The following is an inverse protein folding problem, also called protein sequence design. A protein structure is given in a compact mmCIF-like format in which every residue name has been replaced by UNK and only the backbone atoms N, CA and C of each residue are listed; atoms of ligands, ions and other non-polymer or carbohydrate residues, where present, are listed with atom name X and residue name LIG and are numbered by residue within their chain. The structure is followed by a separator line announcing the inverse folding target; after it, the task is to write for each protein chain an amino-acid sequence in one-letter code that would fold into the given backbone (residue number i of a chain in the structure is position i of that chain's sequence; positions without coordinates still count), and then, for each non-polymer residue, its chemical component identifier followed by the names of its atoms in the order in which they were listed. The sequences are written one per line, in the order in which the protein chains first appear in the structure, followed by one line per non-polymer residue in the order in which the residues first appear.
data_IF_624314561835
#
_entry.id   IF_624314561835
#
_cell.length_a   1.000
_cell.length_b   1.000
_cell.length_c   1.000
_cell.angle_alpha   90.00
_cell.angle_beta   90.00
_cell.angle_gamma   90.00
#
_symmetry.space_group_name_H-M   'P 1'
#
loop_
_entity.id
_entity.type
_entity.pdbx_description
1 polymer ?
#
# COMPACT_ATOMS: atom_id res chain seq x y z
N UNK A 1 3.87 10.32 -17.10
CA UNK A 1 3.40 11.23 -16.75
C UNK A 1 2.17 11.12 -16.22
N UNK A 2 1.46 11.72 -15.29
CA UNK A 2 0.32 11.35 -14.82
C UNK A 2 -0.85 12.23 -15.88
N UNK A 3 -1.73 12.00 -16.05
CA UNK A 3 -3.45 12.88 -16.52
C UNK A 3 -3.34 14.42 -15.47
N UNK A 4 -3.29 14.21 -14.37
CA UNK A 4 -3.66 14.98 -13.17
C UNK A 4 -2.48 16.09 -13.83
N UNK A 5 -1.23 15.71 -14.40
CA UNK A 5 0.09 16.88 -14.24
C UNK A 5 0.05 17.81 -15.50
N UNK A 6 -1.22 17.11 -16.99
CA UNK A 6 -0.93 17.20 -17.85
C UNK A 6 -1.87 18.52 -18.50
N UNK A 7 -1.89 19.29 -19.18
CA UNK A 7 -2.89 19.98 -19.41
C UNK A 7 -2.94 20.06 -21.13
N UNK A 8 -3.83 20.06 -22.39
CA UNK A 8 -4.05 19.95 -23.20
C UNK A 8 -4.97 21.18 -23.92
N UNK A 9 -3.93 21.87 -24.52
CA UNK A 9 -5.01 23.05 -24.54
C UNK A 9 -4.70 23.15 -26.42
N UNK A 10 -5.85 23.69 -26.71
CA UNK A 10 -5.79 23.65 -28.47
C UNK A 10 -6.51 25.32 -29.06
N UNK A 11 -5.21 25.85 -29.62
CA UNK A 11 -5.47 27.85 -29.59
C UNK A 11 -5.78 28.27 -28.57
N UNK A 12 -4.89 27.94 -27.36
CA UNK A 12 -4.58 28.60 -25.87
C UNK A 12 -6.24 28.31 -24.90
N UNK A 13 -7.13 27.32 -25.56
CA UNK A 13 -8.20 26.89 -24.67
C UNK A 13 -8.13 25.54 -23.86
N UNK A 14 -8.13 25.20 -23.04
CA UNK A 14 -8.24 24.16 -22.16
C UNK A 14 -9.30 23.26 -23.17
N UNK A 15 -8.50 21.80 -23.65
CA UNK A 15 -9.59 20.74 -23.76
C UNK A 15 -10.04 19.89 -22.68
N UNK A 16 -11.30 19.42 -22.68
CA UNK A 16 -12.03 18.43 -21.54
C UNK A 16 -11.38 16.87 -22.28
N UNK A 17 -11.30 16.05 -21.45
CA UNK A 17 -11.09 14.76 -22.14
C UNK A 17 -11.77 13.94 -22.91
N UNK A 18 -13.16 14.46 -22.79
CA UNK A 18 -14.27 14.21 -23.86
C UNK A 18 -13.90 15.22 -25.32
N UNK A 19 -13.16 16.13 -25.03
CA UNK A 19 -13.48 16.79 -26.82
C UNK A 19 -13.37 16.21 -28.12
N UNK A 20 -13.56 16.04 -29.13
CA UNK A 20 -13.63 16.00 -30.42
C UNK A 20 -11.95 16.11 -30.80
N UNK A 21 -11.11 15.43 -30.76
CA UNK A 21 -10.02 15.96 -31.58
C UNK A 21 -10.14 16.22 -33.26
N UNK A 22 -10.48 16.92 -33.90
CA UNK A 22 -11.52 17.32 -35.05
C UNK A 22 -9.78 17.61 -36.14
N UNK A 23 -9.42 16.80 -37.16
CA UNK A 23 -8.32 17.15 -38.38
C UNK A 23 -7.25 17.81 -37.51
N UNK A 24 -6.44 18.57 -38.47
CA UNK A 24 -5.11 19.19 -38.15
C UNK A 24 -5.42 20.20 -37.09
N UNK A 25 -4.56 19.95 -35.79
CA UNK A 25 -5.15 20.84 -34.25
C UNK A 25 -3.42 21.55 -34.29
N UNK A 26 -3.44 22.43 -33.81
CA UNK A 26 -2.18 22.97 -32.58
C UNK A 26 -2.49 22.88 -31.66
N UNK A 27 -2.09 21.55 -30.70
CA UNK A 27 -1.97 21.29 -29.67
C UNK A 27 -0.67 22.03 -28.01
N UNK A 28 -1.31 22.32 -27.34
CA UNK A 28 0.34 22.87 -26.33
C UNK A 28 -0.06 21.95 -25.23
N UNK A 29 0.91 20.90 -24.85
CA UNK A 29 0.61 20.33 -23.38
C UNK A 29 1.61 20.91 -22.45
N UNK A 30 0.69 21.50 -21.67
CA UNK A 30 1.28 22.06 -20.62
C UNK A 30 1.34 21.77 -19.40
N UNK A 31 2.22 21.53 -18.90
CA UNK A 31 2.72 20.69 -17.54
C UNK A 31 2.60 21.84 -15.82
N UNK A 32 1.62 21.16 -15.19
CA UNK A 32 1.24 21.68 -14.03
C UNK A 32 2.21 21.39 -13.27
N UNK A 33 3.15 22.89 -12.72
CA UNK A 33 3.82 22.91 -11.25
C UNK A 33 3.17 22.00 -10.12
N UNK A 34 3.57 21.41 -8.99
CA UNK A 34 2.91 20.79 -7.71
C UNK A 34 3.17 22.44 -7.28
N UNK A 35 1.78 22.80 -6.43
CA UNK A 35 1.78 24.01 -5.45
C UNK A 35 1.56 23.94 -4.36
N UNK A 36 2.35 24.05 -2.77
CA UNK A 36 1.64 24.13 -1.75
C UNK A 36 0.26 24.77 -1.84
N UNK A 37 -0.20 23.99 -1.37
CA UNK A 37 -2.51 24.49 -1.69
C UNK A 37 -2.75 25.14 -0.04
N UNK A 38 -1.26 25.35 0.77
CA UNK A 38 -1.61 26.18 2.28
C UNK A 38 -2.24 26.97 1.95
N UNK A 39 -1.56 27.98 0.80
CA UNK A 39 -1.69 29.62 0.14
C UNK A 39 -3.69 29.60 0.15
N UNK A 40 -4.30 28.65 -0.31
CA UNK A 40 -5.20 28.64 -1.00
C UNK A 40 -6.51 28.44 -0.18
N UNK A 41 -6.71 29.66 0.88
CA UNK A 41 -7.86 29.35 2.48
C UNK A 41 -9.10 28.93 1.73
N UNK A 42 -9.84 28.80 0.89
CA UNK A 42 -11.45 28.53 0.70
C UNK A 42 -11.61 27.26 0.55
N UNK A 43 -11.13 25.98 1.27
CA UNK A 43 -11.75 24.77 0.77
C UNK A 43 -11.07 23.96 1.92
N UNK A 44 -11.89 23.49 3.08
CA UNK A 44 -11.29 22.48 3.83
C UNK A 44 -11.99 21.24 2.92
N UNK A 45 -10.59 20.94 2.05
CA UNK A 45 -10.52 20.09 1.23
C UNK A 45 -9.57 19.28 1.43
N UNK A 46 -9.53 18.44 2.67
CA UNK A 46 -8.12 17.16 2.77
C UNK A 46 -8.39 16.51 1.61
N UNK A 47 -6.81 15.58 1.36
CA UNK A 47 -6.77 14.91 0.37
C UNK A 47 -6.78 13.61 1.65
N UNK A 48 -5.99 13.34 1.87
CA UNK A 48 -6.20 12.78 3.27
C UNK A 48 -7.43 12.49 4.07
N UNK A 49 -8.20 13.15 4.22
CA UNK A 49 -9.68 13.57 4.41
C UNK A 49 -10.44 12.52 3.57
N UNK A 50 -10.50 13.35 2.18
CA UNK A 50 -10.94 12.22 1.12
C UNK A 50 -10.40 10.79 0.80
N UNK A 51 -9.35 10.32 1.12
CA UNK A 51 -8.40 9.07 0.96
C UNK A 51 -8.74 8.12 2.32
N UNK A 52 -9.20 8.84 3.46
CA UNK A 52 -9.63 8.11 4.46
C UNK A 52 -10.58 7.85 4.20
N UNK A 53 -11.84 8.56 3.56
CA UNK A 53 -13.12 7.88 3.90
C UNK A 53 -13.48 7.47 2.68
N UNK A 54 -12.75 7.56 1.11
CA UNK A 54 -12.96 6.67 0.28
C UNK A 54 -13.79 7.31 -0.93
N UNK A 55 -14.06 8.82 -0.87
CA UNK A 55 -13.94 9.66 -1.42
C UNK A 55 -13.37 9.47 -3.32
N UNK A 56 -13.72 8.48 -3.36
CA UNK A 56 -12.81 8.46 -5.29
C UNK A 56 -13.44 9.61 -5.78
N UNK A 57 -14.87 10.45 -5.90
CA UNK A 57 -14.78 11.61 -6.58
C UNK A 57 -14.04 12.78 -6.40
N UNK A 58 -14.03 13.18 -4.84
CA UNK A 58 -13.46 14.02 -4.09
C UNK A 58 -11.93 13.95 -4.55
N UNK A 59 -11.40 12.61 -4.23
CA UNK A 59 -10.21 12.73 -4.52
C UNK A 59 -9.43 12.55 -5.45
N UNK A 60 -10.00 12.55 -6.89
CA UNK A 60 -9.97 12.92 -8.30
C UNK A 60 -10.00 14.25 -8.54
N UNK A 61 -10.75 15.04 -7.99
CA UNK A 61 -11.22 16.80 -7.86
C UNK A 61 -10.27 16.97 -7.69
N UNK A 62 -9.55 17.04 -6.40
CA UNK A 62 -8.00 17.26 -5.77
C UNK A 62 -7.20 17.07 -6.52
N UNK A 63 -6.81 15.95 -7.65
CA UNK A 63 -5.67 15.36 -7.74
C UNK A 63 -5.82 16.24 -9.11
N UNK A 64 -6.59 16.65 -9.67
CA UNK A 64 -7.06 17.29 -10.45
C UNK A 64 -6.21 19.10 -10.83
N UNK A 65 -6.33 19.67 -9.20
CA UNK A 65 -5.46 20.47 -9.01
C UNK A 65 -4.51 20.43 -8.81
N UNK A 66 -3.53 21.40 -8.90
CA UNK A 66 -1.89 21.61 -8.75
C UNK A 66 -1.25 20.77 -7.27
N UNK A 67 -2.11 19.93 -6.57
CA UNK A 67 -1.92 19.56 -5.18
C UNK A 67 -0.98 18.50 -5.03
N UNK A 68 -0.32 18.15 -4.13
CA UNK A 68 0.40 17.30 -4.09
C UNK A 68 0.01 16.15 -3.40
N UNK A 69 0.61 15.10 -4.75
CA UNK A 69 -0.12 13.66 -4.10
C UNK A 69 0.01 13.15 -2.46
N UNK A 70 1.35 13.61 -2.04
CA UNK A 70 2.18 12.85 -0.94
C UNK A 70 2.47 14.31 0.02
N UNK A 71 1.10 15.02 -0.13
CA UNK A 71 0.60 15.67 1.54
C UNK A 71 0.86 14.78 2.80
N UNK A 72 1.01 15.44 3.66
CA UNK A 72 0.87 14.91 5.20
C UNK A 72 0.35 15.53 6.00
N UNK A 73 -0.79 14.72 5.91
CA UNK A 73 -2.27 15.84 6.79
C UNK A 73 -2.40 15.01 8.38
N UNK A 74 -3.33 14.66 9.09
CA UNK A 74 -3.58 14.60 10.08
C UNK A 74 -4.75 13.08 9.83
N UNK A 75 -4.72 11.58 10.32
CA UNK A 75 -6.16 10.75 9.85
C UNK A 75 -6.82 11.46 11.64
N UNK A 76 -8.54 11.30 11.15
CA UNK A 76 -9.54 11.56 12.24
C UNK A 76 -9.11 11.05 13.74
N UNK A 77 -8.71 9.62 13.88
CA UNK A 77 -8.85 8.65 14.98
C UNK A 77 -7.15 9.01 15.32
N UNK A 78 -6.41 9.94 15.18
CA UNK A 78 -4.93 9.79 15.97
C UNK A 78 -4.22 10.48 15.18
N UNK A 79 -3.46 11.49 16.50
CA UNK A 79 -2.39 12.47 16.22
C UNK A 79 -1.18 12.08 15.29
N UNK A 80 -1.50 11.33 14.14
CA UNK A 80 -0.20 10.58 13.24
C UNK A 80 -0.78 11.23 12.57
N UNK A 81 0.49 11.56 11.83
CA UNK A 81 0.76 11.93 10.09
C UNK A 81 0.93 11.38 9.22
N UNK A 82 -0.36 11.18 8.33
CA UNK A 82 -0.49 10.07 7.26
C UNK A 82 -0.23 11.19 5.95
N UNK A 83 0.07 9.87 5.22
CA UNK A 83 0.06 10.03 3.33
C UNK A 83 -1.57 10.07 3.35
N UNK A 84 -2.14 10.46 2.01
CA UNK A 84 -3.59 9.99 1.71
C UNK A 84 -2.98 8.66 0.76
N UNK A 85 -2.32 7.91 0.58
CA UNK A 85 -1.81 6.97 0.22
C UNK A 85 -1.90 5.70 1.32
N UNK A 86 -1.37 5.97 2.46
CA UNK A 86 -1.33 5.42 3.66
C UNK A 86 -3.08 5.24 4.04
N UNK A 87 -3.61 6.55 4.37
CA UNK A 87 -5.09 6.22 4.56
C UNK A 87 -5.43 5.79 3.51
N UNK A 88 -5.58 5.91 2.54
CA UNK A 88 -6.60 4.51 1.86
C UNK A 88 -6.17 3.10 1.75
N UNK A 89 -4.81 3.07 1.90
CA UNK A 89 -4.42 1.75 2.07
C UNK A 89 -4.69 0.84 3.14
N UNK A 90 -4.87 1.59 4.57
CA UNK A 90 -5.23 1.31 5.84
C UNK A 90 -7.00 1.04 6.19
N UNK A 91 -7.44 1.80 5.01
CA UNK A 91 -9.01 1.84 4.94
C UNK A 91 -9.18 0.84 3.98
N UNK A 92 -8.63 0.01 2.77
CA UNK A 92 -9.11 -0.56 1.80
C UNK A 92 -9.55 -0.16 0.81
N UNK A 93 -9.55 1.46 0.52
CA UNK A 93 -10.40 1.87 -0.52
C UNK A 93 -9.36 2.02 -1.53
N UNK A 94 -9.37 0.84 -2.59
CA UNK A 94 -8.93 0.31 -3.85
C UNK A 94 -9.33 1.81 -5.10
N UNK A 95 -10.27 2.12 -5.05
CA UNK A 95 -10.38 3.52 -6.02
C UNK A 95 -9.64 4.57 -6.01
N UNK A 96 -9.64 4.69 -4.35
CA UNK A 96 -8.48 5.83 -4.28
C UNK A 96 -7.31 5.45 -4.37
N UNK A 97 -6.58 4.11 -4.13
CA UNK A 97 -5.26 4.09 -4.41
C UNK A 97 -4.76 3.91 -5.90
N UNK A 98 -5.76 3.67 -6.57
CA UNK A 98 -5.84 3.87 -7.90
C UNK A 98 -5.41 5.38 -8.70
N UNK A 99 -6.54 6.29 -7.73
CA UNK A 99 -6.43 7.45 -8.29
C UNK A 99 -4.55 8.16 -7.64
N UNK A 100 -4.56 8.14 -6.54
CA UNK A 100 -2.88 8.16 -6.25
C UNK A 100 -1.84 7.72 -6.77
N UNK A 101 -1.92 6.56 -7.24
CA UNK A 101 -0.86 5.31 -7.95
C UNK A 101 -0.82 6.25 -9.35
N UNK A 102 -1.96 6.61 -9.99
CA UNK A 102 -1.99 7.26 -11.51
C UNK A 102 -1.20 8.42 -11.28
N UNK A 103 -1.45 9.66 -9.82
CA UNK A 103 -1.38 11.09 -9.55
C UNK A 103 0.31 10.37 -9.09
N UNK A 104 1.11 9.31 -9.25
CA UNK A 104 2.42 9.27 -9.08
C UNK A 104 2.60 9.80 -7.62
N UNK A 105 1.83 9.46 -6.83
CA UNK A 105 1.85 9.31 -5.07
C UNK A 105 3.36 8.10 -4.81
N UNK A 106 4.17 8.61 -3.97
CA UNK A 106 5.38 7.76 -3.37
C UNK A 106 5.19 6.72 -2.33
N UNK A 107 4.98 5.44 -3.19
CA UNK A 107 4.61 4.51 -2.38
C UNK A 107 5.49 3.69 -1.26
N UNK A 108 6.41 4.24 -0.91
CA UNK A 108 7.07 3.85 0.16
C UNK A 108 7.46 5.22 1.07
N UNK A 109 6.23 5.92 0.65
CA UNK A 109 6.67 7.32 1.86
C UNK A 109 5.71 6.86 3.09
N UNK A 110 6.14 7.37 4.17
CA UNK A 110 6.32 6.64 5.63
C UNK A 110 5.02 7.82 6.51
N UNK A 111 4.25 7.17 7.18
CA UNK A 111 3.41 7.95 8.27
C UNK A 111 4.42 8.32 9.00
N UNK A 112 4.89 9.26 9.86
CA UNK A 112 5.95 9.41 10.38
C UNK A 112 5.01 9.31 11.84
N UNK A 113 5.33 8.17 12.82
CA UNK A 113 4.47 8.23 13.89
C UNK A 113 5.75 9.09 14.71
N UNK A 114 5.27 9.94 15.55
CA UNK A 114 6.40 10.23 16.72
C UNK A 114 5.99 8.95 17.72
N UNK A 115 7.04 8.73 18.35
CA UNK A 115 6.98 7.77 19.21
C UNK A 115 7.01 6.36 19.05
N UNK A 116 6.58 5.94 18.21
CA UNK A 116 7.34 4.40 17.62
C UNK A 116 7.65 4.42 16.35
N UNK A 117 8.57 3.47 16.46
CA UNK A 117 9.68 3.08 15.40
C UNK A 117 9.00 2.37 13.93
N UNK A 118 7.56 2.78 14.35
CA UNK A 118 6.80 2.21 13.12
C UNK A 118 6.71 3.22 11.78
N UNK A 119 7.51 2.80 10.90
CA UNK A 119 7.52 3.14 8.99
C UNK A 119 6.48 2.42 8.94
N UNK A 120 5.24 2.37 8.99
CA UNK A 120 4.18 1.60 8.87
C UNK A 120 4.02 2.32 6.73
N UNK A 121 4.52 1.71 6.67
CA UNK A 121 4.67 1.92 4.72
C UNK A 121 3.35 1.36 4.30
N UNK A 122 2.25 2.13 3.42
CA UNK A 122 1.33 2.02 2.93
C UNK A 122 0.42 0.75 2.33
N UNK A 123 1.76 0.00 2.12
CA UNK A 123 1.67 -1.62 1.49
C UNK A 123 1.66 -2.71 2.79
N UNK A 124 2.47 -2.30 3.79
CA UNK A 124 2.21 -3.66 4.94
C UNK A 124 1.49 -3.19 5.51
N UNK A 125 0.77 -2.01 5.88
CA UNK A 125 -0.64 -1.41 6.49
C UNK A 125 -1.81 -1.77 5.83
N UNK A 126 -1.98 -2.29 4.63
CA UNK A 126 -3.00 -2.74 3.50
C UNK A 126 -2.68 -4.31 3.37
N UNK A 127 -1.16 -5.00 3.58
CA UNK A 127 -1.17 -6.50 3.76
C UNK A 127 -1.64 -6.99 5.29
N UNK A 128 -1.53 -6.04 6.62
CA UNK A 128 -1.74 -6.64 7.86
C UNK A 128 -3.13 -6.50 8.04
N UNK A 129 -4.49 -5.28 7.48
CA UNK A 129 -5.54 -5.29 7.06
C UNK A 129 -6.66 -6.15 6.36
N UNK A 130 -6.11 -6.73 5.67
CA UNK A 130 -6.13 -7.86 5.01
C UNK A 130 -6.89 -7.27 3.52
N UNK A 131 -6.91 -6.44 2.91
CA UNK A 131 -6.54 -5.45 1.54
C UNK A 131 -6.32 -6.10 0.71
N UNK A 132 -6.97 -7.34 0.01
CA UNK A 132 -6.22 -8.07 -1.30
C UNK A 132 -6.25 -7.18 -2.15
N UNK A 133 -7.71 -6.02 -2.62
CA UNK A 133 -7.34 -6.01 -3.93
C UNK A 133 -6.24 -4.37 -3.80
N UNK A 134 -6.05 -3.65 -2.68
CA UNK A 134 -5.00 -2.79 -2.28
C UNK A 134 -3.90 -3.45 -2.46
N UNK A 135 -3.83 -4.10 -2.20
CA UNK A 135 -1.95 -5.06 -1.81
C UNK A 135 -2.06 -5.12 -3.36
N UNK A 136 -2.84 -5.67 -4.46
CA UNK A 136 -2.57 -6.12 -5.55
C UNK A 136 -2.45 -5.01 -6.49
N UNK A 137 -2.85 -3.89 -6.13
CA UNK A 137 -2.71 -2.29 -6.94
C UNK A 137 -1.18 -1.93 -6.58
N UNK A 138 -0.67 -2.27 -5.63
CA UNK A 138 0.50 -1.69 -4.97
C UNK A 138 1.68 -2.42 -5.71
N UNK A 139 1.19 -4.22 -5.66
CA UNK A 139 2.38 -4.86 -6.31
C UNK A 139 2.14 -4.64 -7.70
N UNK A 140 1.18 -3.96 -8.54
CA UNK A 140 1.11 -3.85 -9.39
C UNK A 140 2.30 -2.62 -9.98
N UNK A 141 2.16 -1.84 -9.11
CA UNK A 141 2.93 -0.15 -8.93
C UNK A 141 4.44 -0.51 -8.74
N UNK A 142 4.72 -1.91 -8.15
CA UNK A 142 6.33 -2.33 -7.91
C UNK A 142 6.50 -1.83 -6.39
N UNK A 143 5.55 -2.14 -5.66
CA UNK A 143 5.74 -2.35 -4.23
C UNK A 143 6.58 -3.28 -4.26
N UNK A 144 7.73 -3.52 -3.13
CA UNK A 144 8.67 -4.51 -2.71
C UNK A 144 7.45 -5.39 -2.05
N UNK A 145 7.44 -6.87 -2.54
CA UNK A 145 6.45 -8.07 -1.74
C UNK A 145 7.40 -8.62 -0.67
N UNK A 146 8.71 -8.24 -0.57
CA UNK A 146 9.72 -9.04 0.52
C UNK A 146 9.63 -7.80 1.34
N UNK A 147 8.37 -7.14 1.97
CA UNK A 147 8.49 -6.40 3.14
C UNK A 147 8.66 -7.11 4.77
N UNK A 148 9.75 -6.12 5.12
CA UNK A 148 9.64 -6.79 6.75
C UNK A 148 8.13 -6.21 7.93
N UNK A 149 7.66 -6.36 8.78
CA UNK A 149 7.45 -5.87 10.16
C UNK A 149 7.85 -5.79 11.09
N UNK A 150 8.05 -5.04 11.84
CA UNK A 150 8.60 -4.89 13.34
C UNK A 150 7.46 -5.50 14.46
N UNK A 151 7.75 -6.57 14.68
CA UNK A 151 7.31 -7.51 15.91
C UNK A 151 7.62 -7.04 17.39
N UNK A 152 6.74 -7.57 18.65
CA UNK A 152 7.03 -7.28 20.10
C UNK A 152 6.99 -8.44 20.46
N UNK A 153 8.33 -8.66 21.54
CA UNK A 153 8.12 -10.06 22.25
C UNK A 153 7.46 -9.50 23.73
N UNK A 154 6.80 -10.03 24.29
CA UNK A 154 6.06 -9.95 25.66
C UNK A 154 6.95 -9.77 26.85
N UNK A 155 7.75 -10.98 26.34
CA UNK A 155 9.23 -11.04 27.62
C UNK A 155 10.02 -10.13 27.32
N UNK A 156 10.91 -9.74 26.51
CA UNK A 156 12.17 -8.76 26.27
C UNK A 156 11.61 -7.44 26.38
N UNK A 157 10.77 -6.68 25.45
CA UNK A 157 10.57 -5.32 24.89
C UNK A 157 11.50 -5.40 23.72
N UNK A 158 11.72 -6.82 23.13
CA UNK A 158 12.60 -6.45 22.17
C UNK A 158 12.28 -6.31 20.76
N UNK A 159 12.39 -5.21 19.86
CA UNK A 159 12.00 -5.34 18.77
C UNK A 159 12.60 -6.19 17.70
N UNK A 160 11.99 -6.96 17.19
CA UNK A 160 12.52 -7.67 15.98
C UNK A 160 11.91 -7.40 14.58
N UNK A 161 12.72 -7.34 13.39
CA UNK A 161 11.76 -7.43 12.34
C UNK A 161 12.05 -8.39 11.96
N UNK A 162 10.89 -9.07 11.26
CA UNK A 162 10.33 -10.46 10.53
C UNK A 162 9.66 -10.42 9.26
N UNK A 163 9.36 -10.90 8.33
CA UNK A 163 9.23 -11.44 6.63
C UNK A 163 7.53 -11.00 6.93
N UNK A 164 6.86 -10.52 5.97
CA UNK A 164 5.64 -10.04 6.53
C UNK A 164 4.75 -11.02 6.07
N UNK A 165 5.14 -11.77 5.48
CA UNK A 165 4.08 -13.34 4.33
C UNK A 165 3.95 -14.14 5.62
N UNK A 166 4.58 -14.28 6.98
CA UNK A 166 4.81 -15.39 7.91
C UNK A 166 3.62 -14.45 9.07
N UNK A 167 3.09 -13.37 9.44
CA UNK A 167 1.85 -12.72 10.06
C UNK A 167 0.87 -13.21 9.39
N UNK A 168 0.79 -12.32 8.15
CA UNK A 168 -0.27 -12.59 6.77
C UNK A 168 -1.12 -13.98 7.18
N UNK A 169 -0.06 -15.36 7.51
CA UNK A 169 -0.81 -16.53 6.96
C UNK A 169 -1.00 -16.54 7.98
N UNK A 170 -0.40 -16.38 9.67
CA UNK A 170 -0.83 -16.25 11.16
C UNK A 170 -2.24 -15.70 11.17
N UNK A 171 -2.52 -14.90 10.51
CA UNK A 171 -3.66 -13.79 10.45
C UNK A 171 -5.14 -14.35 9.70
N UNK A 172 -4.18 -15.79 8.74
CA UNK A 172 -5.44 -16.30 7.53
C UNK A 172 -5.79 -15.74 6.60
N UNK A 173 -4.88 -14.41 6.38
CA UNK A 173 -5.33 -13.72 5.47
C UNK A 173 -4.94 -14.21 4.21
N UNK A 174 -5.52 -15.48 3.65
CA UNK A 174 -4.63 -16.15 2.16
C UNK A 174 -4.57 -15.76 0.99
N UNK A 175 -6.01 -14.80 0.66
CA UNK A 175 -6.00 -13.95 -0.20
C UNK A 175 -4.57 -12.94 -0.40
N UNK A 176 -4.27 -12.75 0.64
CA UNK A 176 -3.50 -11.45 0.47
C UNK A 176 -1.73 -12.46 0.56
N UNK A 177 -1.91 -13.39 1.46
CA UNK A 177 -0.66 -14.16 1.13
C UNK A 177 -0.55 -14.90 -0.27
N UNK A 178 -1.21 -15.21 -0.86
CA UNK A 178 -1.35 -15.54 -2.30
C UNK A 178 -0.60 -14.42 -2.88
N UNK A 179 -1.21 -13.33 -3.07
CA UNK A 179 -0.95 -12.27 -4.34
C UNK A 179 0.06 -12.06 -3.68
N UNK A 180 0.96 -11.98 -2.24
CA UNK A 180 2.19 -11.89 -2.11
C UNK A 180 2.99 -13.07 -2.79
N UNK A 181 2.48 -13.81 -2.81
CA UNK A 181 3.25 -15.60 -3.37
C UNK A 181 3.38 -15.38 -4.62
N UNK A 182 2.19 -14.88 -5.92
CA UNK A 182 2.33 -14.41 -7.08
C UNK A 182 3.02 -13.56 -7.30
N UNK A 183 3.46 -12.47 -6.58
CA UNK A 183 4.45 -11.65 -6.75
C UNK A 183 5.59 -11.71 -5.99
N UNK A 184 6.06 -12.99 -5.58
CA UNK A 184 7.38 -14.04 -5.81
C UNK A 184 7.97 -13.76 -4.74
N UNK A 185 6.96 -13.30 -3.97
CA UNK A 185 7.73 -13.36 -1.91
C UNK A 185 7.95 -14.85 -1.66
N UNK A 186 9.23 -14.67 -1.10
CA UNK A 186 10.16 -15.74 -0.12
C UNK A 186 8.81 -16.56 0.42
N UNK A 187 8.23 -17.69 -0.28
CA UNK A 187 7.61 -18.67 0.53
C UNK A 187 8.18 -19.30 1.60
N UNK A 188 10.15 -19.52 1.73
CA UNK A 188 10.46 -20.23 2.60
C UNK A 188 10.85 -18.93 4.25
N UNK A 189 10.34 -17.90 3.82
CA UNK A 189 9.93 -16.40 4.90
C UNK A 189 9.04 -17.06 6.21
N UNK A 190 8.09 -17.50 5.51
CA UNK A 190 6.76 -18.19 6.45
C UNK A 190 6.87 -19.44 6.97
N UNK A 191 8.07 -20.15 7.16
CA UNK A 191 8.76 -20.78 7.80
C UNK A 191 7.67 -20.83 9.28
N UNK A 192 7.52 -20.34 9.88
CA UNK A 192 6.66 -19.69 11.30
C UNK A 192 5.70 -19.77 11.43
N UNK A 193 4.96 -19.68 10.35
CA UNK A 193 3.61 -19.95 9.90
C UNK A 193 3.02 -21.28 9.36
N UNK A 194 3.89 -21.90 9.08
CA UNK A 194 3.87 -23.25 8.30
C UNK A 194 4.15 -23.92 9.09
N UNK A 195 5.29 -23.97 10.08
CA UNK A 195 5.30 -25.07 11.60
C UNK A 195 3.58 -24.86 12.13
N UNK A 196 2.74 -23.44 12.45
CA UNK A 196 2.29 -23.44 12.98
C UNK A 196 0.67 -24.41 12.41
N UNK A 197 0.44 -23.98 11.18
CA UNK A 197 -0.30 -24.48 9.75
C UNK A 197 -0.14 -25.82 10.05
N UNK A 198 1.21 -26.80 10.49
CA UNK A 198 0.76 -28.07 10.25
C UNK A 198 0.11 -28.57 12.38
N UNK A 199 0.95 -28.03 12.95
CA UNK A 199 0.78 -28.15 14.35
C UNK A 199 -1.36 -27.92 14.66
N UNK A 200 -2.00 -27.49 14.00
CA UNK A 200 -3.06 -26.96 14.09
C UNK A 200 -4.21 -27.29 12.66
N UNK A 201 -3.27 -28.38 12.47
CA UNK A 201 -4.02 -28.67 11.05
C UNK A 201 -4.71 -28.26 10.31
N UNK A 202 -4.27 -26.52 9.74
CA UNK A 202 -4.21 -25.93 9.10
C UNK A 202 -4.01 -26.01 7.36
N UNK A 203 -4.87 -27.12 6.80
CA UNK A 203 -4.23 -27.76 5.35
C UNK A 203 -4.25 -26.60 4.51
N UNK A 204 -4.84 -25.69 4.10
CA UNK A 204 -5.01 -24.69 3.34
C UNK A 204 -3.49 -23.90 3.26
N UNK A 205 -2.77 -23.18 4.81
CA UNK A 205 -1.55 -22.64 4.48
C UNK A 205 -0.67 -23.81 4.43
N UNK A 206 -0.80 -24.81 4.39
CA UNK A 206 0.29 -25.82 4.07
C UNK A 206 -0.35 -26.12 2.73
N UNK A 207 -0.81 -26.26 1.93
CA UNK A 207 -1.15 -26.30 0.34
C UNK A 207 -0.14 -25.21 -0.32
N UNK A 208 -0.99 -24.01 0.69
CA UNK A 208 -0.69 -22.60 -0.38
C UNK A 208 0.88 -23.04 -0.32
N UNK A 209 1.54 -22.62 0.81
CA UNK A 209 2.99 -22.98 0.87
C UNK A 209 3.85 -23.52 0.01
N UNK A 210 3.25 -25.19 0.31
CA UNK A 210 4.03 -25.88 -0.91
C UNK A 210 3.91 -25.41 -2.37
N UNK A 211 2.00 -25.01 -2.88
CA UNK A 211 2.34 -24.83 -4.15
C UNK A 211 3.63 -23.66 -4.81
N UNK A 212 3.67 -22.99 -3.72
CA UNK A 212 4.53 -22.10 -4.41
C UNK A 212 6.35 -22.62 -3.51
N UNK A 213 6.04 -23.63 -3.54
CA UNK A 213 7.69 -24.14 -3.28
C UNK A 213 7.83 -24.33 -1.69
N UNK A 214 7.53 -23.98 -1.14
CA UNK A 214 8.12 -23.58 0.54
C UNK A 214 8.22 -25.81 0.62
N UNK A 215 9.09 -25.65 1.36
CA UNK A 215 10.15 -27.23 1.82
C UNK A 215 8.70 -27.06 3.62
N UNK A 216 8.22 -28.71 3.70
CA UNK A 216 8.28 -28.94 5.06
C UNK A 216 9.45 -29.00 6.06
N UNK A 217 9.37 -27.85 7.12
CA UNK A 217 10.60 -27.83 8.00
C UNK A 217 10.43 -29.70 8.86
N UNK A 218 11.55 -29.87 8.57
CA UNK A 218 11.93 -31.01 9.29
C UNK A 218 11.44 -30.91 10.86
N UNK A 219 10.51 -32.25 11.20
CA UNK A 219 11.01 -32.26 12.60
C UNK A 219 11.97 -32.40 13.09
N UNK A 220 12.12 -30.94 14.28
CA UNK A 220 13.08 -31.16 15.21
C UNK A 220 13.90 -32.22 16.09
N UNK A 221 14.25 -33.02 15.50
CA UNK A 221 14.95 -34.51 16.06
C UNK A 221 15.52 -33.76 17.52
N UNK A 222 14.94 -34.24 18.48
CA UNK A 222 15.59 -33.93 19.24
C UNK A 222 17.06 -34.46 19.59
N UNK A 223 17.99 -33.66 19.40
CA UNK A 223 19.11 -34.01 19.78
C UNK A 223 19.16 -35.13 20.85
N UNK A 224 19.48 -36.64 20.54
CA UNK A 224 19.41 -37.36 21.53
C UNK A 224 20.97 -36.97 22.03
N UNK A 225 21.31 -36.30 24.04
CA UNK A 225 22.26 -36.43 24.51
C UNK A 225 22.91 -37.94 24.50
N UNK A 226 23.85 -37.62 23.39
CA UNK A 226 24.67 -39.52 23.83
C UNK A 226 25.33 -38.56 25.09
N UNK A 227 25.11 -39.96 26.27
CA UNK A 227 25.89 -39.84 27.31
C UNK A 227 27.32 -39.75 27.28
#
# INVERSE_FOLDING_TARGET
MSRFRQRLLCNGQMLNDDSPLQGSMDLHLVLLPVIDMTDLAFRDVDLVDAAEFGNVEETEEILQLPADPDVVGLMSWGEHPATPLYAAAARGHAGVVRLLLEARADIDRVALHQGTPQHEKPFVEACLAGHAEVVRLLLKARAAANQTVTCYTSDTREEYERPILGPILESQELEVGRALLEARADPASAHVAMRFALQENQSEIVRLLQEFGAEVPEPRLRRRYVR
#
